data_IF_991439096580
#
_entry.id   IF_991439096580
#
_cell.length_a   1.000
_cell.length_b   1.000
_cell.length_c   1.000
_cell.angle_alpha   90.00
_cell.angle_beta   90.00
_cell.angle_gamma   90.00
#
_symmetry.space_group_name_H-M   'P 1'
#
loop_
_entity.id
_entity.type
_entity.pdbx_description
1 polymer ?
#
# COMPACT_ATOMS: atom_id res chain seq x y z
N UNK A 1 -18.74 -15.00 -14.79
CA UNK A 1 -17.20 -14.59 -14.47
C UNK A 1 -17.32 -13.29 -13.04
N UNK A 2 -16.42 -13.67 -11.98
CA UNK A 2 -15.95 -13.09 -11.08
C UNK A 2 -15.70 -11.68 -11.34
N UNK A 3 -15.35 -10.39 -11.02
CA UNK A 3 -14.90 -9.40 -11.48
C UNK A 3 -13.60 -9.64 -10.43
N UNK A 4 -12.69 -9.27 -11.03
CA UNK A 4 -10.70 -9.51 -10.75
C UNK A 4 -10.40 -8.04 -10.60
N UNK A 5 -10.10 -8.16 -8.91
CA UNK A 5 -9.11 -6.89 -8.19
C UNK A 5 -7.20 -6.99 -8.20
N UNK A 6 -7.23 -6.42 -8.74
CA UNK A 6 -5.24 -6.55 -8.73
C UNK A 6 -5.11 -5.78 -7.33
N UNK A 7 -4.07 -6.66 -6.77
CA UNK A 7 -3.47 -6.61 -5.91
C UNK A 7 -2.01 -6.47 -5.79
N UNK A 8 -1.29 -5.38 -5.23
CA UNK A 8 0.13 -5.27 -4.70
C UNK A 8 0.36 -4.93 -3.87
N UNK A 9 1.38 -5.92 -2.93
CA UNK A 9 1.86 -5.20 -1.88
C UNK A 9 3.60 -5.91 -1.54
N UNK A 10 4.30 -5.44 -1.37
CA UNK A 10 5.60 -5.45 -1.47
C UNK A 10 6.48 -4.78 -0.45
N UNK A 11 7.96 -4.91 0.13
CA UNK A 11 8.70 -3.64 0.82
C UNK A 11 9.96 -4.15 -0.31
N UNK A 12 10.77 -2.79 -0.01
CA UNK A 12 11.94 -2.69 0.16
C UNK A 12 12.44 -1.92 1.32
N UNK A 13 13.75 -2.73 2.09
CA UNK A 13 14.08 -2.54 3.34
C UNK A 13 14.80 -1.27 2.89
N UNK A 14 15.10 -0.47 4.25
CA UNK A 14 15.25 1.32 3.75
C UNK A 14 16.50 1.56 5.14
N UNK A 15 17.95 1.99 4.39
CA UNK A 15 18.55 1.86 5.72
C UNK A 15 18.10 3.24 6.41
N UNK A 16 19.12 3.49 8.07
CA UNK A 16 18.45 3.98 9.21
C UNK A 16 18.58 5.67 8.85
N UNK A 17 19.35 5.97 7.14
CA UNK A 17 19.14 7.65 6.91
C UNK A 17 18.34 7.81 6.15
N UNK A 18 17.16 6.94 5.77
CA UNK A 18 16.23 7.13 5.12
C UNK A 18 14.71 7.44 6.12
N UNK A 19 14.98 7.42 7.29
CA UNK A 19 13.69 7.85 8.03
C UNK A 19 12.88 9.16 7.65
N UNK A 20 13.46 9.87 6.64
CA UNK A 20 12.96 10.98 6.07
C UNK A 20 12.39 11.03 5.05
N UNK A 21 11.03 11.82 4.85
CA UNK A 21 10.51 12.31 3.69
C UNK A 21 11.24 12.25 2.62
N UNK A 22 12.12 12.72 2.58
CA UNK A 22 13.13 12.33 0.87
C UNK A 22 13.73 11.09 0.85
N UNK A 23 13.66 10.27 1.73
CA UNK A 23 13.79 8.90 1.00
C UNK A 23 12.70 8.09 0.85
N UNK A 24 11.66 8.22 1.13
CA UNK A 24 10.34 7.72 0.79
C UNK A 24 10.29 8.43 -1.01
N UNK A 25 10.68 9.97 -1.04
CA UNK A 25 10.61 10.28 -2.36
C UNK A 25 11.89 9.67 -3.68
N UNK A 26 12.88 9.24 -2.84
CA UNK A 26 13.60 8.72 -3.61
C UNK A 26 13.44 7.44 -3.95
N UNK A 27 12.83 6.58 -3.24
CA UNK A 27 12.28 5.22 -3.20
C UNK A 27 11.20 5.46 -4.29
N UNK A 28 10.09 6.13 -4.54
CA UNK A 28 9.31 6.60 -5.03
C UNK A 28 9.41 7.12 -6.19
N UNK A 29 10.75 8.56 -6.73
CA UNK A 29 11.27 8.23 -8.18
C UNK A 29 11.86 7.47 -8.53
N UNK A 30 12.58 6.40 -7.91
CA UNK A 30 13.19 5.17 -8.60
C UNK A 30 11.68 4.27 -8.64
N UNK A 31 10.68 3.67 -8.30
CA UNK A 31 9.83 3.04 -9.22
C UNK A 31 8.76 3.60 -9.85
N UNK A 32 9.22 5.24 -9.96
CA UNK A 32 8.35 5.83 -10.66
C UNK A 32 9.19 5.73 -11.93
N UNK A 33 10.79 5.49 -11.88
CA UNK A 33 11.48 5.68 -13.73
C UNK A 33 11.07 4.31 -14.03
N UNK A 34 10.82 3.19 -13.12
CA UNK A 34 11.03 1.68 -13.30
C UNK A 34 9.88 1.37 -14.04
N UNK A 35 9.13 2.23 -13.62
CA UNK A 35 7.30 1.96 -14.35
C UNK A 35 6.65 3.14 -15.09
N UNK A 36 7.71 3.76 -15.42
CA UNK A 36 7.76 5.08 -15.89
C UNK A 36 6.23 5.94 -15.45
N UNK A 37 6.01 6.42 -14.34
CA UNK A 37 5.28 7.09 -13.84
C UNK A 37 5.90 8.02 -12.71
N UNK A 38 5.04 9.00 -12.24
CA UNK A 38 5.76 9.93 -11.47
C UNK A 38 4.72 9.70 -10.22
N UNK A 39 5.06 9.68 -9.24
CA UNK A 39 5.11 10.27 -7.84
C UNK A 39 4.34 11.47 -7.48
N UNK A 40 3.70 11.49 -6.98
CA UNK A 40 3.60 13.38 -6.24
C UNK A 40 3.07 12.50 -4.80
N UNK A 41 3.09 13.96 -3.65
CA UNK A 41 2.80 13.77 -2.37
C UNK A 41 0.89 13.75 -2.80
N UNK A 42 0.86 12.74 -1.50
CA UNK A 42 -0.01 12.76 -1.15
C UNK A 42 -0.70 11.57 0.05
N UNK A 43 -1.76 11.41 0.07
CA UNK A 43 -2.17 10.18 1.11
C UNK A 43 -2.71 8.79 0.84
N UNK A 44 -2.30 7.73 1.95
CA UNK A 44 -2.61 6.62 1.95
C UNK A 44 -3.05 6.20 3.05
N UNK A 45 -4.44 5.97 3.73
CA UNK A 45 -4.22 5.64 5.43
C UNK A 45 -4.62 6.80 5.96
N UNK A 46 -4.67 7.82 5.90
CA UNK A 46 -4.26 9.38 6.30
C UNK A 46 -2.97 9.84 7.08
N UNK A 47 -2.09 9.11 6.28
CA UNK A 47 -0.96 9.03 6.12
C UNK A 47 -0.13 9.65 4.90
N UNK A 48 1.09 10.32 5.12
CA UNK A 48 1.85 10.83 4.25
C UNK A 48 2.12 9.63 3.16
N UNK A 49 2.17 10.00 2.28
CA UNK A 49 2.25 9.30 1.04
C UNK A 49 2.69 9.61 -0.18
N UNK A 50 3.44 8.61 -0.95
CA UNK A 50 4.30 9.43 -2.19
C UNK A 50 3.21 8.41 -3.22
N UNK A 51 2.14 8.91 -4.20
CA UNK A 51 1.16 8.53 -4.93
C UNK A 51 1.61 8.54 -6.52
N UNK A 52 1.13 7.46 -7.11
CA UNK A 52 0.91 7.48 -8.61
C UNK A 52 -0.23 7.03 -9.00
N UNK A 53 -0.12 7.29 -10.38
CA UNK A 53 -1.49 6.46 -11.21
C UNK A 53 -0.71 5.17 -12.72
N UNK A 54 -0.88 4.24 -12.15
CA UNK A 54 -0.27 3.66 -13.49
C UNK A 54 -1.18 2.21 -13.77
N UNK A 55 -1.71 1.16 -14.92
CA UNK A 55 -2.05 0.71 -15.37
C UNK A 55 -3.55 0.33 -14.73
N UNK A 56 -4.10 1.23 -13.84
CA UNK A 56 -5.52 1.20 -13.44
C UNK A 56 -5.31 1.37 -12.16
N UNK A 57 -4.30 0.88 -11.65
CA UNK A 57 -3.99 1.00 -10.07
C UNK A 57 -3.35 2.44 -9.57
N UNK A 58 -3.80 3.05 -8.78
CA UNK A 58 -3.44 4.02 -7.45
C UNK A 58 -2.45 2.91 -6.46
N UNK A 59 -1.05 3.36 -6.93
CA UNK A 59 0.14 3.10 -6.24
C UNK A 59 0.14 3.99 -5.14
N UNK A 60 0.45 3.33 -3.97
CA UNK A 60 1.23 4.24 -3.04
C UNK A 60 2.81 3.68 -2.17
N UNK A 61 3.58 4.87 -2.11
CA UNK A 61 4.66 4.37 -1.52
C UNK A 61 4.82 4.71 -0.07
N UNK A 62 4.60 4.31 0.65
CA UNK A 62 4.55 4.87 2.68
C UNK A 62 5.61 4.23 2.99
N UNK A 63 5.99 4.72 4.15
CA UNK A 63 6.75 4.42 5.08
C UNK A 63 6.65 3.55 6.19
N UNK A 64 7.41 2.22 6.37
CA UNK A 64 6.59 1.85 7.51
C UNK A 64 7.71 1.50 8.76
N UNK A 65 7.67 1.88 9.83
CA UNK A 65 8.58 1.76 11.01
C UNK A 65 8.48 0.22 11.68
N UNK A 66 9.89 -0.08 12.31
CA UNK A 66 9.78 -1.23 13.01
C UNK A 66 9.37 -2.82 12.80
N UNK A 67 9.59 -3.11 11.16
CA UNK A 67 9.31 -4.53 10.76
C UNK A 67 10.55 -5.13 11.40
N UNK A 68 10.51 -6.01 12.05
CA UNK A 68 11.97 -7.03 12.16
C UNK A 68 13.19 -6.35 13.15
N UNK A 69 12.43 -4.86 13.39
CA UNK A 69 13.80 -3.57 14.37
C UNK A 69 13.88 -2.76 12.97
N UNK A 70 13.52 -2.95 11.76
CA UNK A 70 14.23 -1.82 10.49
C UNK A 70 13.16 -0.99 9.99
N UNK A 71 13.45 -0.10 9.53
CA UNK A 71 12.58 0.87 8.75
C UNK A 71 12.03 0.35 6.94
N UNK A 72 11.41 0.39 6.22
CA UNK A 72 11.14 -0.23 5.20
C UNK A 72 10.15 0.97 4.68
N UNK A 73 10.77 0.90 2.99
CA UNK A 73 9.52 1.30 2.65
C UNK A 73 8.55 0.67 1.40
N UNK A 74 7.64 0.73 1.92
CA UNK A 74 5.96 -0.26 1.05
C UNK A 74 5.44 0.64 0.41
N UNK A 75 5.48 -0.60 -1.12
CA UNK A 75 4.73 -0.28 -2.24
C UNK A 75 3.27 -0.99 -2.26
N UNK A 76 2.20 -0.55 -2.17
CA UNK A 76 1.05 -1.03 -2.06
C UNK A 76 0.02 -0.28 -3.38
N UNK A 77 -0.95 -0.99 -4.22
CA UNK A 77 -1.42 -0.91 -5.43
C UNK A 77 -2.95 -1.46 -5.00
N UNK A 78 -3.96 -0.64 -5.23
CA UNK A 78 -5.12 -1.20 -5.27
C UNK A 78 -6.06 -0.32 -6.38
N UNK A 79 -7.08 -1.18 -7.70
CA UNK A 79 -7.70 -0.76 -8.79
C UNK A 79 -8.22 0.42 -8.07
N UNK A 80 -8.38 1.54 -9.31
CA UNK A 80 -9.03 2.68 -8.92
C UNK A 80 -10.56 3.23 -9.07
N UNK A 81 -10.87 1.92 -9.99
CA UNK A 81 -12.09 2.36 -10.14
C UNK A 81 -13.53 1.55 -9.18
N UNK A 82 -14.45 2.17 -8.97
CA UNK A 82 -15.33 2.32 -7.83
C UNK A 82 -16.26 1.01 -8.42
N UNK A 83 -16.29 0.85 -9.49
CA UNK A 83 -17.50 -0.35 -10.30
C UNK A 83 -17.02 -1.49 -9.78
N UNK A 84 -16.03 -2.15 -8.98
CA UNK A 84 -15.79 -3.01 -8.48
C UNK A 84 -16.43 -3.76 -7.54
N UNK A 85 -17.21 -2.59 -6.77
CA UNK A 85 -17.79 -2.82 -5.15
C UNK A 85 -18.82 -3.41 -5.11
N UNK A 86 -19.92 -3.45 -6.10
CA UNK A 86 -21.31 -3.89 -6.36
C UNK A 86 -21.30 -5.20 -7.50
N UNK A 87 -21.85 -6.25 -7.39
CA UNK A 87 -22.44 -6.81 -8.25
C UNK A 87 -23.31 -6.04 -9.63
N UNK A 88 -23.14 -6.63 -10.72
CA UNK A 88 -23.15 -5.86 -12.10
C UNK A 88 -24.86 -5.63 -11.88
N UNK A 89 -25.48 -6.15 -11.13
CA UNK A 89 -27.03 -6.11 -11.25
C UNK A 89 -27.49 -5.34 -9.97
N UNK A 90 -26.76 -4.81 -9.27
CA UNK A 90 -26.75 -4.11 -7.89
C UNK A 90 -26.94 -4.74 -6.63
N UNK A 91 -27.00 -5.81 -6.60
CA UNK A 91 -28.02 -6.96 -5.92
C UNK A 91 -26.91 -6.96 -4.02
N UNK A 92 -25.57 -6.40 -4.14
CA UNK A 92 -25.02 -6.01 -2.90
C UNK A 92 -23.31 -6.65 -3.57
N UNK A 93 -22.54 -6.02 -2.58
CA UNK A 93 -21.14 -6.61 -2.76
C UNK A 93 -20.80 -7.88 -3.53
N UNK A 94 -20.00 -7.32 -4.90
CA UNK A 94 -19.10 -7.89 -5.78
C UNK A 94 -18.51 -9.14 -4.66
N UNK A 95 -18.91 -10.15 -5.36
CA UNK A 95 -17.95 -11.44 -5.10
C UNK A 95 -16.25 -11.07 -6.26
N UNK A 96 -15.30 -10.58 -5.31
CA UNK A 96 -14.17 -10.38 -6.34
C UNK A 96 -13.26 -11.29 -5.84
N UNK A 97 -12.50 -11.46 -7.08
CA UNK A 97 -11.55 -12.55 -7.08
C UNK A 97 -10.16 -11.64 -6.90
N UNK A 98 -9.29 -11.86 -5.83
CA UNK A 98 -8.11 -11.28 -5.88
C UNK A 98 -6.86 -11.70 -6.93
N UNK A 99 -6.21 -10.93 -7.44
CA UNK A 99 -5.06 -11.25 -8.77
C UNK A 99 -3.97 -10.91 -7.86
N UNK A 100 -3.09 -11.20 -7.15
CA UNK A 100 -1.74 -10.60 -6.63
C UNK A 100 -0.51 -10.60 -7.43
N UNK A 101 -0.29 -9.79 -7.86
CA UNK A 101 0.41 -9.50 -8.73
C UNK A 101 2.19 -8.77 -8.28
N UNK A 102 2.57 -9.28 -6.84
CA UNK A 102 3.83 -8.70 -5.74
C UNK A 102 4.32 -9.76 -6.90
N UNK A 103 4.66 -11.20 -6.65
CA UNK A 103 5.73 -11.56 -7.00
C UNK A 103 6.39 -11.17 -8.58
N UNK A 104 5.63 -10.77 -9.26
CA UNK A 104 6.04 -10.33 -11.05
C UNK A 104 6.99 -8.73 -10.36
N UNK A 105 6.24 -7.50 -9.89
CA UNK A 105 6.43 -6.54 -8.92
C UNK A 105 7.61 -6.98 -8.65
N UNK A 106 8.30 -7.22 -7.46
CA UNK A 106 9.45 -7.73 -6.73
C UNK A 106 10.39 -8.11 -8.02
N UNK A 107 9.90 -8.88 -8.40
CA UNK A 107 11.17 -9.36 -9.77
C UNK A 107 11.90 -8.28 -10.94
N UNK A 108 10.70 -7.42 -11.02
CA UNK A 108 10.78 -6.49 -12.11
C UNK A 108 11.34 -5.33 -12.00
N UNK A 109 11.03 -4.80 -10.37
CA UNK A 109 11.55 -3.63 -9.40
C UNK A 109 12.81 -3.99 -8.67
N UNK A 110 13.06 -5.13 -8.67
CA UNK A 110 14.73 -5.46 -8.07
C UNK A 110 15.62 -5.68 -9.15
N UNK A 111 15.12 -5.71 -10.39
CA UNK A 111 16.17 -5.76 -11.74
C UNK A 111 15.79 -4.15 -12.13
N UNK A 112 15.24 -3.75 -12.03
CA UNK A 112 15.28 -2.09 -12.69
C UNK A 112 15.84 -1.05 -11.80
N UNK A 113 15.71 -1.10 -10.41
CA UNK A 113 16.05 -0.57 -9.29
C UNK A 113 17.47 -0.98 -8.51
N UNK A 114 17.60 -2.07 -8.85
CA UNK A 114 19.21 -2.56 -8.28
C UNK A 114 18.92 -2.75 -6.59
N UNK A 115 17.17 -2.56 -6.06
CA UNK A 115 16.92 -2.70 -4.51
C UNK A 115 16.44 -3.95 -4.32
N UNK A 116 16.51 -4.51 -2.82
CA UNK A 116 16.24 -6.03 -3.01
C UNK A 116 14.85 -5.80 -2.78
N UNK A 117 13.41 -6.10 -3.51
CA UNK A 117 12.26 -5.96 -3.19
C UNK A 117 12.26 -7.03 -2.63
N UNK A 118 10.95 -7.47 -1.90
CA UNK A 118 10.31 -8.47 -1.24
C UNK A 118 9.28 -8.60 -0.90
N UNK A 119 7.78 -9.63 -0.69
CA UNK A 119 6.71 -9.64 -0.26
C UNK A 119 7.00 -9.99 1.44
N UNK A 120 5.79 -8.90 2.22
CA UNK A 120 6.23 -9.16 3.32
C UNK A 120 5.54 -10.50 3.88
N UNK A 121 6.52 -11.21 4.91
CA UNK A 121 6.02 -12.09 5.85
C UNK A 121 4.92 -12.24 6.40
N UNK A 122 4.33 -12.85 6.98
CA UNK A 122 3.74 -12.92 8.22
C UNK A 122 3.85 -12.16 9.31
N UNK A 123 5.16 -12.18 9.93
CA UNK A 123 5.50 -11.72 11.04
C UNK A 123 5.97 -9.84 10.46
N UNK A 124 6.19 -9.75 9.37
CA UNK A 124 6.25 -7.97 9.05
C UNK A 124 4.71 -7.97 8.68
N UNK A 125 3.96 -8.54 8.43
CA UNK A 125 2.57 -7.94 8.35
C UNK A 125 2.11 -7.36 9.86
N UNK A 126 2.44 -8.50 11.01
CA UNK A 126 1.76 -8.50 12.56
C UNK A 126 2.98 -6.98 12.97
N UNK A 127 4.34 -6.95 12.50
CA UNK A 127 4.44 -5.50 12.95
C UNK A 127 4.18 -4.41 12.48
N UNK A 128 3.62 -4.42 11.29
CA UNK A 128 2.84 -3.61 10.79
C UNK A 128 1.65 -3.05 11.56
N UNK A 129 0.83 -4.06 12.00
CA UNK A 129 -0.54 -4.18 12.53
C UNK A 129 -0.12 -3.74 13.92
N UNK A 130 0.84 -4.09 14.84
CA UNK A 130 1.29 -3.45 15.69
C UNK A 130 1.65 -2.14 15.84
N UNK A 131 2.18 -1.96 15.39
CA UNK A 131 2.67 -0.45 14.96
C UNK A 131 1.26 0.87 14.55
N UNK A 132 0.21 0.51 13.62
CA UNK A 132 -0.86 1.09 13.24
C UNK A 132 -1.46 0.93 14.60
N UNK A 133 -1.42 -0.18 15.43
CA UNK A 133 -2.32 0.01 16.78
C UNK A 133 -2.07 0.66 17.82
N UNK A 134 -0.32 0.79 18.27
CA UNK A 134 0.01 1.45 18.79
C UNK A 134 -0.01 3.08 18.86
N UNK A 135 -0.27 3.45 16.96
CA UNK A 135 -0.91 4.71 17.02
C UNK A 135 -1.59 5.09 16.91
N UNK A 136 -3.00 4.24 16.47
CA UNK A 136 -4.37 4.32 17.54
C UNK A 136 -4.51 4.57 18.60
N UNK A 137 -3.56 4.14 19.28
CA UNK A 137 -3.29 4.43 21.07
C UNK A 137 -2.82 5.75 21.34
N UNK A 138 -1.89 5.89 20.59
CA UNK A 138 -1.17 7.50 20.73
C UNK A 138 -2.35 8.71 20.39
N UNK A 139 -2.95 8.55 19.08
CA UNK A 139 -4.50 9.53 18.95
C UNK A 139 -5.24 9.65 20.00
N UNK A 140 -5.13 8.86 20.89
CA UNK A 140 -6.00 8.94 22.14
C UNK A 140 -7.24 7.94 22.40
N UNK A 141 -6.93 6.76 21.59
CA UNK A 141 -7.95 6.10 21.48
C UNK A 141 -9.12 5.90 21.10
N UNK A 142 -9.24 6.04 19.58
CA UNK A 142 -10.20 6.72 18.95
C UNK A 142 -11.65 5.74 19.14
N UNK A 143 -12.72 6.09 20.18
CA UNK A 143 -13.63 6.08 20.64
C UNK A 143 -14.94 7.28 20.73
N UNK A 144 -16.28 7.64 20.03
CA UNK A 144 -16.65 6.77 19.04
C UNK A 144 -17.33 7.38 17.99
N UNK A 145 -16.08 7.87 17.08
CA UNK A 145 -15.99 7.36 15.72
C UNK A 145 -16.49 6.36 15.29
N UNK A 146 -16.73 5.10 15.36
CA UNK A 146 -16.43 4.05 14.99
C UNK A 146 -15.93 3.74 13.41
N UNK A 147 -15.42 3.40 12.56
CA UNK A 147 -15.29 2.83 11.32
C UNK A 147 -16.52 2.84 10.65
N UNK A 148 -16.63 4.07 10.17
CA UNK A 148 -17.54 4.66 9.15
C UNK A 148 -17.77 3.75 7.96
N UNK A 149 -19.00 3.44 7.47
CA UNK A 149 -19.05 3.07 6.08
C UNK A 149 -18.32 3.72 5.11
N UNK A 150 -17.50 4.76 5.16
CA UNK A 150 -17.03 5.82 4.58
C UNK A 150 -15.71 5.47 4.91
N UNK A 151 -15.25 5.21 6.02
CA UNK A 151 -13.65 4.59 6.31
C UNK A 151 -13.67 3.03 5.79
N UNK A 152 -14.22 2.65 5.88
CA UNK A 152 -14.59 1.28 4.98
C UNK A 152 -14.41 1.15 3.67
N UNK A 153 -14.94 2.38 2.49
CA UNK A 153 -14.90 2.40 1.50
C UNK A 153 -13.85 3.84 1.36
N UNK A 154 -12.87 4.02 2.26
CA UNK A 154 -11.72 5.26 1.54
C UNK A 154 -10.52 4.27 2.08
N UNK A 155 -10.74 3.17 3.26
CA UNK A 155 -9.47 2.47 3.76
C UNK A 155 -9.69 0.95 4.45
N UNK A 156 -10.93 0.51 3.91
CA UNK A 156 -11.19 -0.88 4.37
C UNK A 156 -10.85 -1.75 3.05
N UNK A 157 -10.04 -1.23 2.32
CA UNK A 157 -9.44 -2.15 1.03
C UNK A 157 -8.10 -2.39 1.25
N UNK A 158 -8.30 -3.85 2.42
CA UNK A 158 -6.74 -4.26 2.56
C UNK A 158 -7.12 -5.94 2.91
#
# INVERSE_FOLDING_TARGET
MKPQKIHLDIRVDTDETMKTVEALEQVAASVGQALNCTFVEGEFQRWYAQVAYVFGLKLSVVGVAGIGGKDVAKLVGSVIEKGFRYAPDGSGLAEIERVDISDYMVDLLTIRTELQWYRPTPEDRAAERAAAGRFDDMLGGVGPRGWTTDDEEKFGDW
#
